data_IF_170231206487
#
_entry.id   IF_170231206487
#
_cell.length_a   1.000
_cell.length_b   1.000
_cell.length_c   1.000
_cell.angle_alpha   90.00
_cell.angle_beta   90.00
_cell.angle_gamma   90.00
#
_symmetry.space_group_name_H-M   'P 1'
#
loop_
_entity.id
_entity.type
_entity.pdbx_description
1 polymer ?
#
# COMPACT_ATOMS: atom_id res chain seq x y z
N UNK A 1 22.09 6.45 0.82
CA UNK A 1 21.94 6.24 2.71
C UNK A 1 21.81 7.74 3.01
N UNK A 2 20.79 8.24 3.66
CA UNK A 2 21.08 9.47 4.21
C UNK A 2 21.45 10.31 5.42
N UNK A 3 21.93 9.17 6.36
CA UNK A 3 22.22 9.23 7.84
C UNK A 3 23.92 8.95 7.46
N UNK A 4 24.66 8.53 6.89
CA UNK A 4 25.38 8.27 7.01
C UNK A 4 26.70 8.46 7.45
N UNK A 5 26.75 9.42 7.95
CA UNK A 5 27.95 10.69 8.66
C UNK A 5 27.31 10.57 9.96
N UNK A 6 26.35 10.13 10.79
CA UNK A 6 25.69 10.38 11.92
C UNK A 6 25.52 9.08 12.91
N UNK A 7 25.96 8.98 13.68
CA UNK A 7 25.26 7.70 14.85
C UNK A 7 24.70 8.48 16.53
N UNK A 8 23.93 7.19 16.52
CA UNK A 8 23.01 7.63 18.06
C UNK A 8 24.11 6.85 19.22
N UNK A 9 24.73 7.55 19.85
CA UNK A 9 24.69 6.47 21.33
C UNK A 9 23.19 6.48 22.36
N UNK A 10 23.29 5.12 22.20
CA UNK A 10 22.05 4.69 22.96
C UNK A 10 22.72 4.74 24.20
N UNK A 11 21.66 5.12 25.41
CA UNK A 11 22.15 5.39 26.39
C UNK A 11 20.40 4.12 27.09
N UNK A 12 19.35 3.97 26.68
CA UNK A 12 18.58 3.43 27.54
C UNK A 12 18.02 2.86 25.82
N UNK A 13 17.24 1.24 26.10
CA UNK A 13 16.13 0.85 25.03
C UNK A 13 15.32 0.30 25.63
N UNK A 14 13.85 0.39 25.16
CA UNK A 14 12.98 -0.01 25.86
C UNK A 14 11.78 -0.44 24.06
N UNK A 15 11.51 -1.90 24.75
CA UNK A 15 11.42 -3.21 23.56
C UNK A 15 9.59 -2.83 23.47
N UNK A 16 9.50 -1.72 22.96
CA UNK A 16 7.62 -1.61 22.22
C UNK A 16 7.04 -3.29 21.77
N UNK A 17 7.46 -4.19 20.97
CA UNK A 17 6.91 -5.26 20.86
C UNK A 17 8.04 -6.03 20.56
N UNK A 18 7.42 -7.42 21.12
CA UNK A 18 8.94 -8.57 20.32
C UNK A 18 7.92 -8.70 19.46
N UNK A 19 8.36 -9.32 18.29
CA UNK A 19 8.14 -10.49 17.66
C UNK A 19 8.97 -11.99 17.63
N UNK A 20 7.34 -12.70 17.63
CA UNK A 20 7.59 -14.14 18.80
C UNK A 20 7.68 -15.21 17.81
N UNK A 21 7.96 -15.27 16.40
CA UNK A 21 7.80 -16.01 15.66
C UNK A 21 8.84 -15.49 14.50
N UNK A 22 8.87 -17.29 13.70
CA UNK A 22 9.84 -16.60 12.37
C UNK A 22 9.35 -15.56 11.64
N UNK A 23 10.00 -14.55 10.93
CA UNK A 23 9.82 -13.57 9.85
C UNK A 23 9.29 -15.26 8.72
N UNK A 24 8.72 -15.10 7.66
CA UNK A 24 8.65 -15.96 5.96
C UNK A 24 9.42 -15.32 5.50
N UNK A 25 9.90 -13.85 5.52
CA UNK A 25 11.09 -13.79 5.41
C UNK A 25 11.56 -12.45 5.58
N UNK A 26 12.99 -12.04 4.88
CA UNK A 26 13.40 -10.87 5.72
C UNK A 26 13.04 -9.50 4.99
N UNK A 27 12.34 -8.78 5.99
CA UNK A 27 12.43 -7.25 5.33
C UNK A 27 13.42 -6.64 5.57
N UNK A 28 14.29 -6.25 4.22
CA UNK A 28 15.51 -6.06 3.88
C UNK A 28 15.62 -5.05 3.01
N UNK A 29 16.16 -3.72 2.96
CA UNK A 29 16.45 -2.52 1.82
C UNK A 29 17.39 -3.34 0.76
N UNK A 30 18.19 -4.28 0.97
CA UNK A 30 19.63 -4.14 0.18
C UNK A 30 18.53 -5.42 -1.32
N UNK A 31 18.84 -4.81 -2.35
CA UNK A 31 18.48 -5.43 -3.32
C UNK A 31 18.81 -6.88 -3.57
N UNK A 32 19.80 -7.15 -2.77
CA UNK A 32 20.20 -8.96 -2.61
C UNK A 32 18.69 -9.94 -2.85
N UNK A 33 18.08 -9.26 -1.56
CA UNK A 33 17.13 -10.37 -1.24
C UNK A 33 16.16 -10.81 -2.21
N UNK A 34 15.40 -9.66 -3.23
CA UNK A 34 14.29 -9.55 -4.39
C UNK A 34 14.06 -10.86 -4.67
N UNK A 35 14.79 -11.93 -5.21
CA UNK A 35 15.02 -12.90 -6.01
C UNK A 35 14.42 -14.51 -5.62
N UNK A 36 14.93 -14.69 -3.81
CA UNK A 36 14.41 -15.43 -3.54
C UNK A 36 12.96 -15.88 -2.52
N UNK A 37 11.85 -14.94 -2.40
CA UNK A 37 10.98 -15.12 -2.25
C UNK A 37 9.90 -15.45 -3.42
N UNK A 38 9.04 -16.15 -3.36
CA UNK A 38 7.85 -16.38 -4.09
C UNK A 38 6.50 -15.22 -4.22
N UNK A 39 6.37 -14.75 -4.92
CA UNK A 39 5.17 -14.04 -4.98
C UNK A 39 3.72 -14.19 -4.20
N UNK A 40 3.82 -15.51 -3.81
CA UNK A 40 2.46 -16.24 -3.31
C UNK A 40 2.57 -15.74 -1.68
N UNK A 41 3.94 -15.99 -1.46
CA UNK A 41 4.17 -16.07 0.14
C UNK A 41 4.03 -14.88 0.37
N UNK A 42 5.03 -13.31 -0.30
CA UNK A 42 4.61 -11.93 -0.76
C UNK A 42 3.27 -11.88 -0.63
N UNK A 43 2.30 -12.19 -1.26
CA UNK A 43 0.95 -11.49 -1.51
C UNK A 43 0.26 -12.39 0.49
N UNK A 44 0.58 -13.43 0.54
CA UNK A 44 0.05 -14.15 1.83
C UNK A 44 0.64 -13.23 3.11
N UNK A 45 1.53 -13.08 2.89
CA UNK A 45 2.13 -11.85 4.08
C UNK A 45 2.31 -10.33 3.75
N UNK A 46 1.53 -10.17 2.78
CA UNK A 46 1.32 -8.58 2.49
C UNK A 46 1.51 -7.64 3.34
N UNK A 47 1.16 -7.53 4.23
CA UNK A 47 1.54 -6.99 6.12
C UNK A 47 3.02 -6.67 5.92
N UNK A 48 4.01 -7.35 5.88
CA UNK A 48 5.36 -7.29 6.32
C UNK A 48 5.92 -6.66 5.02
N UNK A 49 5.52 -7.41 3.42
CA UNK A 49 5.76 -6.83 1.99
C UNK A 49 5.97 -5.17 2.06
N UNK A 50 5.08 -4.64 2.25
CA UNK A 50 4.65 -3.20 2.66
C UNK A 50 5.38 -2.69 3.10
N UNK A 51 6.13 -3.33 3.55
CA UNK A 51 7.44 -2.72 4.94
C UNK A 51 8.86 -2.52 4.03
N UNK A 52 9.17 -3.12 2.76
CA UNK A 52 9.96 -3.41 2.12
C UNK A 52 10.12 -1.28 1.62
N UNK A 53 11.59 -0.97 0.89
CA UNK A 53 11.31 -0.13 0.79
C UNK A 53 10.79 -0.07 -0.36
N UNK A 54 11.33 -0.51 -1.42
CA UNK A 54 10.40 -0.60 -2.57
C UNK A 54 8.51 -0.49 -3.02
N UNK A 55 8.05 -1.24 -2.15
CA UNK A 55 6.53 -1.11 -1.87
C UNK A 55 6.24 0.42 -1.30
N UNK A 56 7.01 0.75 -0.31
CA UNK A 56 6.24 1.86 0.79
C UNK A 56 6.28 2.97 -0.33
N UNK A 57 7.72 3.12 -1.18
CA UNK A 57 8.05 4.11 -2.36
C UNK A 57 6.79 4.24 -3.37
N UNK A 58 6.43 2.84 -3.58
CA UNK A 58 5.40 2.78 -4.67
C UNK A 58 3.95 3.21 -4.10
N UNK A 59 3.52 3.31 -2.99
CA UNK A 59 2.57 3.73 -2.00
C UNK A 59 2.23 4.72 -2.18
N UNK A 60 3.74 5.75 -1.92
CA UNK A 60 4.17 7.07 -1.59
C UNK A 60 3.95 7.82 -2.67
N UNK A 61 4.53 7.33 -3.83
CA UNK A 61 4.55 7.81 -5.06
C UNK A 61 3.06 7.64 -5.37
N UNK A 62 2.23 6.65 -5.39
CA UNK A 62 1.03 6.68 -6.14
C UNK A 62 -0.02 8.10 -5.10
N UNK A 63 -0.05 8.03 -3.73
CA UNK A 63 -0.21 8.67 -3.10
C UNK A 63 0.28 10.44 -3.85
N UNK A 64 1.38 10.72 -4.05
CA UNK A 64 1.63 11.83 -4.50
C UNK A 64 0.88 12.50 -5.93
N UNK A 65 0.88 11.11 -6.60
CA UNK A 65 0.13 11.35 -8.20
C UNK A 65 -1.00 11.66 -8.03
N UNK A 66 -1.97 10.69 -7.00
CA UNK A 66 -3.62 11.05 -6.97
C UNK A 66 -3.65 12.24 -6.55
N UNK A 67 -2.65 12.49 -5.22
CA UNK A 67 -2.76 13.73 -4.50
C UNK A 67 -2.98 15.30 -5.60
N UNK A 68 -1.71 15.16 -6.50
CA UNK A 68 -1.27 16.19 -7.68
C UNK A 68 -2.69 16.20 -8.43
N UNK A 69 -3.27 15.23 -9.11
CA UNK A 69 -4.29 15.22 -9.94
C UNK A 69 -5.19 15.52 -9.55
N UNK A 70 -6.12 15.69 -8.53
CA UNK A 70 -7.12 16.13 -7.86
C UNK A 70 -6.89 17.35 -7.33
N UNK A 71 -5.66 17.79 -6.97
CA UNK A 71 -5.57 19.26 -6.70
C UNK A 71 -5.49 20.26 -8.25
N UNK A 72 -4.78 20.00 -9.27
CA UNK A 72 -4.86 20.17 -10.56
C UNK A 72 -6.41 20.38 -10.83
N UNK A 73 -7.26 19.28 -10.65
CA UNK A 73 -8.79 19.49 -11.58
C UNK A 73 -9.37 20.61 -10.34
N UNK A 74 -9.31 20.68 -8.96
CA UNK A 74 -9.65 21.15 -7.86
C UNK A 74 -9.43 22.68 -8.55
N UNK A 75 -8.64 23.09 -7.85
CA UNK A 75 -7.81 24.52 -7.78
C UNK A 75 -7.36 25.39 -8.94
N UNK A 76 -7.04 24.65 -10.20
CA UNK A 76 -6.59 25.22 -11.49
C UNK A 76 -7.82 24.97 -12.57
N UNK A 77 -8.78 23.99 -12.29
CA UNK A 77 -9.96 23.99 -13.34
C UNK A 77 -11.00 24.25 -12.90
N UNK A 78 -11.08 23.93 -11.52
CA UNK A 78 -12.37 23.97 -10.69
C UNK A 78 -13.41 23.30 -10.45
N UNK A 79 -13.31 22.02 -10.79
CA UNK A 79 -13.60 20.60 -11.09
C UNK A 79 -14.32 20.38 -9.18
N UNK A 80 -15.42 19.55 -9.20
CA UNK A 80 -15.88 19.13 -8.04
C UNK A 80 -16.08 17.61 -7.94
N UNK A 81 -15.23 17.16 -7.15
CA UNK A 81 -15.01 15.60 -6.69
C UNK A 81 -16.61 15.22 -6.26
N UNK A 82 -17.33 14.34 -7.17
CA UNK A 82 -18.42 13.96 -6.80
C UNK A 82 -17.93 12.41 -6.53
N UNK A 83 -18.68 11.61 -5.52
CA UNK A 83 -18.65 10.46 -5.26
C UNK A 83 -19.91 9.93 -5.63
N UNK A 84 -19.97 8.80 -6.41
CA UNK A 84 -20.85 7.99 -7.39
C UNK A 84 -21.07 6.85 -5.97
N UNK A 85 -22.64 6.45 -6.24
CA UNK A 85 -22.41 4.90 -5.51
C UNK A 85 -22.01 3.40 -6.22
N UNK A 86 -21.77 2.75 -5.52
CA UNK A 86 -20.95 1.52 -5.91
C UNK A 86 -21.89 0.45 -5.92
N UNK A 87 -22.63 0.34 -5.35
CA UNK A 87 -24.12 -0.56 -5.75
C UNK A 87 -24.76 0.02 -6.37
N UNK A 88 -24.60 -0.76 -7.91
CA UNK A 88 -25.95 -0.18 -8.86
C UNK A 88 -26.17 -1.61 -9.84
N UNK A 89 -27.61 -1.02 -10.38
CA UNK A 89 -27.89 -2.30 -10.78
C UNK A 89 -27.41 -2.69 -12.28
N UNK A 90 -27.26 -3.83 -12.63
CA UNK A 90 -26.39 -4.36 -13.52
C UNK A 90 -27.20 -4.07 -14.81
N UNK A 91 -26.09 -3.78 -15.87
CA UNK A 91 -26.80 -3.59 -17.07
C UNK A 91 -26.24 -4.86 -18.28
N UNK A 92 -26.77 -5.77 -19.44
CA UNK A 92 -26.22 -6.52 -20.10
C UNK A 92 -25.42 -6.12 -20.82
N UNK A 93 -24.80 -5.12 -21.30
CA UNK A 93 -24.14 -4.53 -22.75
C UNK A 93 -22.71 -4.62 -22.40
N UNK A 94 -22.87 -4.47 -20.78
CA UNK A 94 -20.88 -4.22 -20.90
C UNK A 94 -19.49 -5.64 -20.48
N UNK A 95 -19.33 -5.53 -19.65
CA UNK A 95 -18.06 -6.21 -18.71
C UNK A 95 -19.16 -7.30 -17.90
N UNK A 96 -18.69 -7.98 -17.38
CA UNK A 96 -19.50 -8.85 -16.25
C UNK A 96 -19.31 -8.25 -15.09
N UNK A 97 -20.49 -7.94 -14.31
CA UNK A 97 -20.59 -7.29 -13.27
C UNK A 97 -20.20 -8.19 -12.15
N UNK A 98 -19.55 -7.93 -11.13
CA UNK A 98 -19.44 -8.88 -9.52
C UNK A 98 -21.20 -8.33 -9.05
N UNK A 99 -22.10 -9.71 -8.57
CA UNK A 99 -23.13 -9.33 -7.82
C UNK A 99 -23.03 -9.51 -6.74
N UNK A 100 -23.60 -9.11 -5.80
CA UNK A 100 -23.95 -8.29 -4.46
C UNK A 100 -25.36 -8.50 -3.96
N UNK A 101 -25.84 -10.02 -3.64
CA UNK A 101 -27.42 -10.13 -3.33
C UNK A 101 -27.61 -9.20 -2.28
N UNK A 102 -28.93 -8.50 -2.67
CA UNK A 102 -29.68 -7.59 -1.54
C UNK A 102 -30.71 -8.80 -1.09
N UNK A 103 -30.56 -8.21 0.11
CA UNK A 103 -31.84 -8.44 1.24
C UNK A 103 -33.07 -8.52 1.12
N UNK A 104 -33.74 -8.70 0.23
CA UNK A 104 -35.41 -7.84 -0.16
C UNK A 104 -36.28 -8.68 1.01
N UNK A 105 -36.54 -7.96 1.65
CA UNK A 105 -37.80 -8.29 2.48
C UNK A 105 -39.05 -8.06 2.34
#
# INVERSE_FOLDING_TARGET
>A
MKTGFIEVAVEHVQVLNAVRSKLPFLVTTADDAKDFVKEEIRLRYRCLDLRRQQMNHNILLRHKVVKLIRRYLEDVHGFVEIETPVLSRSTPEGARDYLVPSRVQ
#
